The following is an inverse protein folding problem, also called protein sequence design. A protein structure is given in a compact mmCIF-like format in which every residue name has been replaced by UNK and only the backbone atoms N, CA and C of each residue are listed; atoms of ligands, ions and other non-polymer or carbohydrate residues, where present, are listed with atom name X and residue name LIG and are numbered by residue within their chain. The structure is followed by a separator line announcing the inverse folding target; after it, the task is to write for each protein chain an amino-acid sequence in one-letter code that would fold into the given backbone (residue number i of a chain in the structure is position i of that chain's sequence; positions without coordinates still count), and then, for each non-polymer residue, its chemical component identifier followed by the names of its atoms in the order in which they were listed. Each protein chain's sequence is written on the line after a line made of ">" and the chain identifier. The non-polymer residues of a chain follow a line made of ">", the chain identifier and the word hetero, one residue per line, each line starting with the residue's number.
data_IF_154142369650
#
_entry.id   IF_154142369650
#
_cell.length_a   1.000
_cell.length_b   1.000
_cell.length_c   1.000
_cell.angle_alpha   90.00
_cell.angle_beta   90.00
_cell.angle_gamma   90.00
#
_symmetry.space_group_name_H-M   'P 1'
#
loop_
_entity.id
_entity.type
_entity.pdbx_description
1 polymer ?
#
# COMPACT_ATOMS: atom_id res chain seq x y z
N UNK A 1 -1.69 -32.21 6.02
CA UNK A 1 -2.24 -30.95 6.53
C UNK A 1 -2.06 -30.32 4.86
N UNK A 2 -3.41 -29.56 4.04
CA UNK A 2 -3.19 -29.36 2.23
C UNK A 2 -1.97 -28.60 2.48
N UNK A 3 -1.42 -27.83 1.21
CA UNK A 3 -1.07 -26.67 0.75
C UNK A 3 -1.65 -25.49 1.22
N UNK A 4 -2.81 -25.04 1.19
CA UNK A 4 -3.73 -24.11 1.10
C UNK A 4 -3.69 -24.13 3.09
N UNK A 5 -4.01 -25.04 3.46
CA UNK A 5 -4.26 -24.93 4.85
C UNK A 5 -2.38 -24.28 5.31
N UNK A 6 -1.49 -24.57 5.07
CA UNK A 6 0.06 -24.21 4.93
C UNK A 6 0.23 -22.93 5.23
N UNK A 7 -0.58 -22.59 4.02
CA UNK A 7 -0.47 -20.87 3.33
C UNK A 7 -1.10 -20.41 4.29
N UNK A 8 -2.53 -20.51 4.72
CA UNK A 8 -3.55 -20.08 5.35
C UNK A 8 -2.42 -19.62 7.04
N UNK A 9 -1.77 -20.33 7.69
CA UNK A 9 -0.81 -20.58 8.80
C UNK A 9 0.07 -19.54 8.20
N UNK A 10 0.84 -20.14 7.24
CA UNK A 10 1.77 -18.33 6.71
C UNK A 10 0.96 -17.30 6.93
N UNK A 11 -0.13 -17.05 6.48
CA UNK A 11 -0.62 -16.05 5.59
C UNK A 11 -1.30 -14.99 7.89
N UNK A 12 -1.45 -16.10 8.53
CA UNK A 12 -2.19 -15.23 9.82
C UNK A 12 -0.48 -15.53 10.94
N UNK A 13 0.64 -15.91 10.29
CA UNK A 13 1.52 -15.49 11.36
C UNK A 13 2.14 -14.27 10.36
N UNK A 14 1.65 -13.68 8.87
CA UNK A 14 2.26 -12.55 8.67
C UNK A 14 1.35 -11.69 8.40
N UNK A 15 0.67 -11.66 9.41
CA UNK A 15 -0.59 -10.49 10.13
C UNK A 15 -0.15 -10.07 11.22
N UNK A 16 1.05 -11.11 11.83
CA UNK A 16 0.91 -10.57 13.44
C UNK A 16 2.75 -10.46 13.13
N UNK A 17 2.83 -9.16 14.11
CA UNK A 17 3.74 -8.56 14.05
C UNK A 17 4.77 -8.96 15.02
N UNK A 18 6.40 -8.75 14.40
CA UNK A 18 7.11 -9.50 15.12
C UNK A 18 7.60 -11.30 14.28
N UNK A 19 6.98 -11.49 13.55
CA UNK A 19 6.39 -13.03 13.19
C UNK A 19 7.22 -13.20 11.85
N UNK A 20 7.86 -11.95 11.18
CA UNK A 20 8.46 -12.02 9.77
C UNK A 20 9.52 -12.95 9.42
N UNK A 21 10.60 -13.26 11.12
CA UNK A 21 11.63 -14.19 10.03
C UNK A 21 10.94 -15.30 10.68
N UNK A 22 10.06 -16.01 11.40
CA UNK A 22 8.81 -17.26 11.35
C UNK A 22 8.69 -17.19 10.10
N UNK A 23 8.12 -16.02 9.10
CA UNK A 23 7.07 -16.74 8.05
C UNK A 23 8.14 -16.99 6.97
N UNK A 24 9.48 -15.83 7.18
CA UNK A 24 10.77 -16.29 5.71
C UNK A 24 11.39 -17.59 6.29
N UNK A 25 11.24 -18.18 7.13
CA UNK A 25 12.05 -19.64 7.14
C UNK A 25 11.15 -20.09 6.84
N UNK A 26 9.70 -20.70 6.96
CA UNK A 26 9.01 -21.88 6.52
C UNK A 26 8.57 -21.51 5.01
N UNK A 27 8.47 -20.74 4.15
CA UNK A 27 8.62 -20.25 2.78
C UNK A 27 9.31 -21.15 1.83
N UNK A 28 11.01 -21.79 2.33
CA UNK A 28 11.70 -22.26 1.25
C UNK A 28 10.88 -23.70 1.00
N UNK A 29 10.68 -24.41 2.29
CA UNK A 29 10.29 -25.82 2.41
C UNK A 29 8.47 -25.55 2.00
N UNK A 30 7.88 -24.72 2.01
CA UNK A 30 6.56 -24.37 1.36
C UNK A 30 6.64 -24.75 -0.18
N UNK A 31 7.67 -23.93 -0.72
CA UNK A 31 7.61 -23.64 -1.67
C UNK A 31 8.31 -24.62 -2.97
N UNK A 32 8.92 -25.51 -2.58
CA UNK A 32 9.60 -26.47 -2.53
C UNK A 32 8.26 -27.67 -2.32
N UNK A 33 7.78 -28.05 -1.58
CA UNK A 33 6.60 -28.73 -1.45
C UNK A 33 5.48 -28.24 -2.62
N UNK A 34 4.79 -27.11 -2.87
CA UNK A 34 3.99 -26.90 -3.58
C UNK A 34 4.89 -27.00 -5.11
N UNK A 35 6.10 -26.93 -5.99
CA UNK A 35 6.98 -27.04 -6.93
C UNK A 35 6.66 -28.65 -6.77
N UNK A 36 7.00 -29.59 -6.66
CA UNK A 36 6.92 -30.85 -6.22
C UNK A 36 5.51 -31.50 -6.55
N UNK A 37 4.37 -30.54 -6.39
CA UNK A 37 2.87 -31.08 -6.47
C UNK A 37 2.82 -30.07 -8.04
N UNK A 38 3.21 -29.43 -8.26
CA UNK A 38 2.90 -28.60 -9.03
C UNK A 38 2.03 -27.51 -9.44
N UNK A 39 1.43 -26.94 -8.14
CA UNK A 39 0.73 -26.10 -7.67
C UNK A 39 1.41 -24.42 -8.26
N UNK A 40 1.32 -24.26 -9.31
CA UNK A 40 2.42 -23.10 -9.70
C UNK A 40 1.51 -22.07 -8.77
N UNK A 41 0.04 -21.60 -8.66
CA UNK A 41 -0.54 -20.57 -7.98
C UNK A 41 -0.33 -20.84 -6.55
N UNK A 42 0.52 -22.01 -5.88
CA UNK A 42 0.89 -22.06 -4.72
C UNK A 42 2.22 -21.37 -4.46
N UNK A 43 2.62 -21.28 -5.44
CA UNK A 43 4.36 -21.22 -5.75
C UNK A 43 4.47 -19.70 -6.18
N UNK A 44 3.71 -19.02 -6.30
CA UNK A 44 3.35 -17.62 -6.86
C UNK A 44 2.99 -16.90 -5.43
N UNK A 45 2.06 -17.59 -4.95
CA UNK A 45 1.80 -16.83 -3.74
C UNK A 45 3.13 -17.25 -2.19
N UNK A 46 3.21 -18.10 -2.38
CA UNK A 46 4.45 -17.90 -1.42
C UNK A 46 5.66 -16.80 -1.47
N UNK A 47 5.88 -16.80 -2.83
CA UNK A 47 6.66 -15.28 -3.54
C UNK A 47 6.19 -14.34 -2.84
N UNK A 48 4.71 -13.80 -3.07
CA UNK A 48 3.94 -12.36 -2.50
C UNK A 48 4.26 -12.67 -0.61
N UNK A 49 3.91 -13.89 -0.01
CA UNK A 49 4.12 -13.68 1.03
C UNK A 49 5.51 -13.42 1.89
N UNK A 50 6.36 -13.96 1.23
CA UNK A 50 7.72 -13.75 1.54
C UNK A 50 7.95 -11.64 0.99
N UNK A 51 7.76 -11.19 -0.01
CA UNK A 51 7.67 -9.65 -0.49
C UNK A 51 6.80 -9.31 1.03
N UNK A 52 5.83 -9.67 1.04
CA UNK A 52 4.92 -9.19 2.33
C UNK A 52 5.54 -9.11 3.77
N UNK A 53 6.30 -10.18 3.84
CA UNK A 53 7.09 -9.88 5.31
C UNK A 53 8.19 -9.57 5.04
N UNK A 54 9.41 -9.08 3.93
CA UNK A 54 10.24 -7.96 3.83
C UNK A 54 9.22 -6.82 3.42
N UNK A 55 8.52 -6.30 3.12
CA UNK A 55 7.62 -4.76 3.38
C UNK A 55 7.50 -4.74 4.85
N UNK A 56 6.86 -5.67 5.48
CA UNK A 56 7.00 -5.62 7.06
C UNK A 56 8.07 -5.20 7.83
N UNK A 57 9.20 -6.02 7.30
CA UNK A 57 10.18 -5.46 8.12
C UNK A 57 11.25 -3.86 7.43
N UNK A 58 10.98 -3.48 6.34
CA UNK A 58 11.12 -2.18 5.92
C UNK A 58 10.22 -1.25 6.77
N UNK A 59 8.90 -1.53 6.71
CA UNK A 59 8.05 -0.61 7.45
C UNK A 59 8.39 -0.25 8.84
N UNK A 60 9.46 -1.03 9.85
CA UNK A 60 9.20 -1.17 10.82
C UNK A 60 10.85 -0.54 11.06
N UNK A 61 11.27 0.07 9.90
CA UNK A 61 13.16 0.93 10.00
C UNK A 61 13.94 -0.21 10.66
N UNK A 62 14.05 -1.78 9.82
CA UNK A 62 14.33 -2.63 10.03
C UNK A 62 14.86 -3.12 8.65
N UNK A 63 15.76 -1.87 7.77
CA UNK A 63 15.99 -1.96 6.59
C UNK A 63 17.72 -1.29 6.68
N UNK A 64 18.59 -1.31 7.55
CA UNK A 64 19.94 -0.96 7.32
C UNK A 64 20.45 -0.39 6.39
N UNK A 65 20.40 -1.86 5.27
CA UNK A 65 21.18 -1.63 4.39
C UNK A 65 20.43 -2.85 2.76
N UNK A 66 19.46 -1.77 2.94
CA UNK A 66 18.14 -2.22 1.50
C UNK A 66 18.64 -3.62 1.20
N UNK A 67 18.79 -4.84 2.14
CA UNK A 67 18.42 -5.53 1.84
C UNK A 67 17.25 -6.41 1.66
N UNK A 68 15.75 -6.17 2.23
CA UNK A 68 15.02 -5.93 2.63
C UNK A 68 13.93 -5.84 0.52
N UNK A 69 14.31 -4.14 0.70
CA UNK A 69 13.99 -3.33 -0.64
C UNK A 69 14.53 -4.30 -1.52
N UNK A 70 15.50 -4.96 -1.60
CA UNK A 70 15.89 -5.96 -2.69
C UNK A 70 15.28 -7.24 -2.91
N UNK A 71 15.20 -7.61 -1.74
CA UNK A 71 14.59 -9.25 -1.84
C UNK A 71 13.08 -9.13 -1.81
N UNK A 72 12.44 -7.85 -1.65
CA UNK A 72 11.49 -7.59 -2.53
C UNK A 72 10.81 -7.59 -3.67
N UNK A 73 11.88 -6.94 -4.49
CA UNK A 73 12.08 -6.85 -5.62
C UNK A 73 12.23 -8.20 -6.40
N UNK A 74 13.32 -9.21 -6.15
CA UNK A 74 13.56 -10.02 -6.35
C UNK A 74 12.58 -11.36 -5.89
N UNK A 75 11.16 -11.15 -4.92
CA UNK A 75 10.58 -12.17 -5.27
C UNK A 75 9.29 -11.61 -5.71
N UNK A 76 8.93 -10.27 -5.81
CA UNK A 76 7.90 -9.97 -6.75
C UNK A 76 8.00 -10.33 -8.28
N UNK A 77 9.06 -10.10 -8.98
CA UNK A 77 10.20 -10.57 -10.13
C UNK A 77 9.85 -12.29 -10.54
N UNK A 78 10.22 -13.29 -8.94
CA UNK A 78 10.31 -14.33 -9.10
C UNK A 78 8.62 -14.76 -9.08
N UNK A 79 7.78 -14.24 -8.60
CA UNK A 79 6.08 -14.71 -8.65
C UNK A 79 5.84 -13.90 -10.10
N UNK A 80 6.18 -12.89 -10.57
CA UNK A 80 5.87 -12.35 -11.61
C UNK A 80 6.40 -14.18 -12.93
N UNK A 81 7.91 -14.37 -12.95
CA UNK A 81 7.77 -15.19 -14.11
C UNK A 81 7.00 -16.62 -13.78
N UNK A 82 7.10 -17.16 -12.38
CA UNK A 82 5.82 -18.15 -12.41
C UNK A 82 4.62 -17.96 -13.01
N UNK A 83 3.93 -16.81 -12.51
CA UNK A 83 2.55 -16.82 -13.48
C UNK A 83 2.82 -16.71 -15.06
N UNK A 84 3.44 -16.06 -15.63
CA UNK A 84 3.87 -16.25 -16.91
C UNK A 84 4.31 -17.41 -17.44
N UNK A 85 5.49 -18.11 -17.03
CA UNK A 85 5.76 -19.55 -17.72
C UNK A 85 4.58 -20.16 -17.20
N UNK A 86 3.38 -20.33 -16.29
CA UNK A 86 2.52 -20.95 -16.15
C UNK A 86 1.27 -20.80 -16.86
N UNK A 87 0.90 -19.54 -17.50
CA UNK A 87 -0.15 -18.94 -17.77
C UNK A 87 -1.23 -18.96 -16.68
N UNK A 88 -0.82 -18.44 -15.53
CA UNK A 88 -1.99 -18.08 -14.61
C UNK A 88 -2.35 -17.03 -15.19
N UNK A 89 -2.80 -16.39 -16.05
CA UNK A 89 -3.86 -15.35 -16.37
C UNK A 89 -4.17 -14.14 -15.26
N UNK A 90 -5.09 -15.34 -14.12
CA UNK A 90 -5.88 -14.55 -13.13
C UNK A 90 -4.95 -14.00 -11.83
N UNK A 91 -4.05 -14.26 -11.75
CA UNK A 91 -2.80 -14.38 -10.70
C UNK A 91 -2.54 -12.91 -11.69
N UNK A 92 -2.27 -12.45 -12.80
CA UNK A 92 -1.27 -11.00 -13.56
C UNK A 92 -1.48 -9.72 -12.75
N UNK A 93 -2.73 -9.78 -12.53
CA UNK A 93 -3.48 -8.02 -11.76
C UNK A 93 -2.90 -8.49 -10.52
N UNK A 94 -2.64 -9.35 -9.89
CA UNK A 94 -1.54 -9.23 -8.46
C UNK A 94 -0.53 -9.49 -8.95
N UNK A 95 0.52 -9.64 -9.67
CA UNK A 95 1.83 -10.24 -9.64
C UNK A 95 1.74 -8.22 -10.00
N UNK A 96 1.53 -7.61 -11.61
CA UNK A 96 1.93 -6.63 -11.52
C UNK A 96 1.68 -5.61 -10.01
N UNK A 97 0.67 -5.51 -9.58
CA UNK A 97 0.64 -5.22 -7.66
C UNK A 97 1.97 -5.00 -6.93
N UNK A 98 2.30 -6.26 -7.06
CA UNK A 98 3.15 -6.45 -5.89
C UNK A 98 4.81 -5.96 -6.99
N UNK A 99 5.12 -6.17 -8.46
CA UNK A 99 6.16 -5.71 -8.97
C UNK A 99 5.93 -4.30 -8.69
N UNK A 100 4.69 -3.53 -8.60
CA UNK A 100 4.78 -2.00 -8.81
C UNK A 100 4.67 -1.36 -7.13
N UNK A 101 5.00 -2.51 -6.21
CA UNK A 101 5.06 -2.19 -4.60
C UNK A 101 6.59 -2.21 -4.53
N UNK A 102 7.36 -3.38 -5.01
CA UNK A 102 9.00 -3.37 -5.27
C UNK A 102 9.32 -2.50 -5.42
N UNK A 103 9.13 -1.47 -6.53
CA UNK A 103 9.48 -0.63 -7.46
C UNK A 103 9.39 0.59 -6.44
N UNK A 104 7.89 0.96 -6.14
CA UNK A 104 7.89 1.91 -5.36
C UNK A 104 8.59 1.88 -3.62
N UNK A 105 9.33 1.06 -3.49
CA UNK A 105 10.12 0.72 -2.09
C UNK A 105 11.47 0.94 -2.84
N UNK A 106 11.49 0.55 -4.22
CA UNK A 106 13.35 1.02 -4.56
C UNK A 106 13.20 2.21 -5.04
N UNK A 107 12.45 3.39 -4.87
CA UNK A 107 12.36 4.48 -5.61
C UNK A 107 12.09 4.84 -6.61
N UNK A 108 11.51 3.53 -7.60
CA UNK A 108 11.65 3.50 -9.31
C UNK A 108 9.94 3.76 -9.55
N UNK A 109 10.00 5.06 -9.37
CA UNK A 109 8.13 5.47 -9.53
C UNK A 109 7.73 5.01 -10.64
N UNK A 110 8.41 5.30 -11.80
CA UNK A 110 7.97 5.31 -13.63
C UNK A 110 7.53 4.48 -13.51
N UNK A 111 8.74 3.29 -12.82
CA UNK A 111 8.41 1.89 -13.45
C UNK A 111 7.20 1.36 -12.33
N UNK A 112 7.10 1.76 -11.34
CA UNK A 112 5.82 1.46 -10.27
C UNK A 112 4.37 2.00 -10.89
N UNK A 113 4.74 2.92 -11.71
CA UNK A 113 3.47 4.12 -12.49
C UNK A 113 3.10 3.33 -13.32
N UNK A 114 3.92 2.53 -14.23
CA UNK A 114 3.60 1.40 -15.02
C UNK A 114 2.69 0.22 -14.78
N UNK A 115 3.50 -0.62 -13.64
CA UNK A 115 3.20 -1.82 -13.02
C UNK A 115 1.68 -1.14 -12.62
N UNK A 116 1.36 -0.46 -11.55
CA UNK A 116 -0.11 -0.32 -11.09
C UNK A 116 -0.93 0.19 -12.01
N UNK A 117 -1.21 0.67 -12.96
CA UNK A 117 -1.59 0.71 -14.33
C UNK A 117 -2.35 -0.16 -14.80
N UNK A 118 -0.94 -0.95 -15.19
CA UNK A 118 -1.31 -2.47 -15.46
C UNK A 118 -1.96 -3.24 -14.83
N UNK A 119 -2.18 -3.56 -13.49
CA UNK A 119 -2.53 -4.08 -12.56
C UNK A 119 -3.77 -3.75 -12.25
N UNK A 120 -4.14 -2.69 -12.43
CA UNK A 120 -5.79 -1.86 -12.38
C UNK A 120 -6.49 -2.24 -13.44
N UNK A 121 -5.80 -2.21 -14.58
CA UNK A 121 -7.04 -2.89 -15.70
C UNK A 121 -7.34 -4.25 -15.79
N UNK A 122 -6.08 -4.78 -15.10
CA UNK A 122 -6.27 -6.51 -14.99
C UNK A 122 -7.29 -6.79 -13.88
N UNK A 123 -7.06 -6.62 -12.86
CA UNK A 123 -8.14 -6.36 -11.88
C UNK A 123 -9.50 -5.58 -12.03
N UNK A 124 -9.60 -4.39 -12.79
CA UNK A 124 -11.18 -4.29 -13.00
C UNK A 124 -11.61 -5.32 -14.11
N UNK A 125 -11.03 -5.37 -14.91
CA UNK A 125 -11.49 -7.25 -15.86
C UNK A 125 -12.22 -8.27 -15.49
N UNK A 126 -11.04 -8.35 -14.13
CA UNK A 126 -11.67 -9.55 -13.52
C UNK A 126 -13.11 -9.46 -12.22
N UNK A 127 -13.53 -7.76 -11.98
CA UNK A 127 -14.11 -7.85 -10.84
C UNK A 127 -13.59 -8.03 -9.57
N UNK A 128 -11.77 -7.33 -9.25
CA UNK A 128 -11.25 -7.90 -8.17
C UNK A 128 -11.70 -6.30 -7.26
N UNK A 129 -11.84 -6.36 -6.24
CA UNK A 129 -11.60 -4.71 -5.39
C UNK A 129 -10.56 -4.51 -5.54
N UNK A 130 -9.51 -5.60 -5.46
CA UNK A 130 -8.23 -4.92 -5.20
C UNK A 130 -7.41 -3.60 -6.22
N UNK A 131 -8.09 -3.45 -7.12
CA UNK A 131 -7.96 -2.41 -8.16
C UNK A 131 -8.16 -0.96 -7.53
N UNK A 132 -9.26 -1.13 -6.53
CA UNK A 132 -9.33 0.17 -5.81
C UNK A 132 -7.57 0.52 -4.63
N UNK A 133 -7.41 -0.54 -4.08
CA UNK A 133 -5.92 -0.16 -3.33
C UNK A 133 -4.61 0.10 -3.97
N UNK A 134 -4.92 -0.81 -5.31
CA UNK A 134 -3.95 -0.24 -6.03
C UNK A 134 -3.62 0.91 -6.48
N UNK A 135 -5.35 1.92 -7.47
CA UNK A 135 -5.38 3.11 -7.56
C UNK A 135 -4.78 3.75 -6.13
N UNK A 136 -4.95 4.13 -4.91
CA UNK A 136 -4.35 4.73 -3.97
C UNK A 136 -3.05 4.38 -3.92
N UNK A 137 -2.29 3.52 -4.78
CA UNK A 137 -0.85 3.30 -4.52
C UNK A 137 -0.32 4.02 -5.86
N UNK A 138 -1.28 3.89 -7.07
CA UNK A 138 -0.97 4.53 -8.15
C UNK A 138 -1.04 6.02 -7.61
N UNK A 139 -2.06 6.59 -7.18
CA UNK A 139 -1.92 7.99 -6.45
C UNK A 139 -0.73 8.75 -5.93
N UNK A 140 -0.21 7.29 -5.49
CA UNK A 140 1.33 7.75 -4.38
C UNK A 140 2.12 8.35 -5.48
N UNK A 141 2.28 7.13 -6.66
CA UNK A 141 3.14 7.58 -7.63
C UNK A 141 3.24 8.52 -8.68
N UNK A 142 1.87 8.89 -8.65
CA UNK A 142 1.54 9.95 -9.06
C UNK A 142 2.11 11.23 -8.50
N UNK A 143 1.97 11.19 -7.72
CA UNK A 143 2.51 12.41 -6.62
C UNK A 143 4.65 12.25 -6.85
N UNK A 144 4.97 10.96 -6.60
CA UNK A 144 6.13 10.83 -6.43
C UNK A 144 7.14 11.23 -7.96
N UNK A 145 5.80 11.21 -8.60
CA UNK A 145 6.40 11.61 -10.20
C UNK A 145 6.38 13.12 -11.00
N UNK A 146 6.02 13.87 -9.98
CA UNK A 146 5.57 15.15 -10.05
C UNK A 146 3.92 15.79 -10.38
N UNK A 147 3.45 14.43 -11.01
CA UNK A 147 1.66 14.60 -11.13
C UNK A 147 1.22 14.93 -9.85
N UNK A 148 1.44 15.86 -8.57
CA UNK A 148 1.07 16.24 -7.86
C UNK A 148 -0.33 16.15 -7.68
N UNK A 149 -1.32 16.95 -8.70
CA UNK A 149 -2.69 17.51 -8.68
C UNK A 149 -3.71 16.23 -9.15
N UNK A 150 -2.62 15.27 -10.17
CA UNK A 150 -3.88 14.24 -10.61
C UNK A 150 -3.59 12.97 -9.83
N UNK A 151 -2.48 13.14 -8.54
CA UNK A 151 -2.35 11.66 -8.00
C UNK A 151 -3.18 12.55 -6.57
N UNK A 152 -3.27 14.13 -6.04
CA UNK A 152 -4.13 13.83 -5.38
C UNK A 152 -5.76 13.48 -5.82
N UNK A 153 -5.86 14.01 -6.86
CA UNK A 153 -7.83 13.95 -6.87
C UNK A 153 -7.87 12.51 -7.31
N UNK A 154 -6.93 11.39 -7.86
CA UNK A 154 -7.11 10.12 -7.67
C UNK A 154 -7.33 9.59 -6.26
N UNK A 155 -6.95 10.11 -5.22
CA UNK A 155 -6.56 9.46 -4.08
C UNK A 155 -7.90 9.81 -3.16
N UNK A 156 -8.70 11.10 -3.54
CA UNK A 156 -10.00 11.71 -2.99
C UNK A 156 -11.10 11.00 -3.92
N UNK A 157 -11.06 10.62 -5.04
CA UNK A 157 -12.19 9.81 -5.67
C UNK A 157 -11.67 8.24 -5.39
N UNK A 158 -11.05 7.66 -5.39
CA UNK A 158 -11.05 6.36 -4.83
C UNK A 158 -11.06 6.46 -3.32
N UNK A 159 -11.20 7.46 -2.32
CA UNK A 159 -11.42 7.00 -0.96
C UNK A 159 -12.90 7.26 -0.68
N UNK A 160 -13.55 8.14 -1.74
CA UNK A 160 -15.19 7.91 -1.56
C UNK A 160 -15.64 6.72 -2.34
N UNK A 161 -14.83 6.35 -3.41
CA UNK A 161 -15.20 5.00 -4.15
C UNK A 161 -15.52 3.69 -3.11
N UNK A 162 -14.68 3.81 -2.37
CA UNK A 162 -15.08 2.58 -1.10
C UNK A 162 -16.27 2.74 -0.29
N UNK A 163 -17.54 3.68 -0.68
CA UNK A 163 -18.61 4.09 0.23
C UNK A 163 -19.99 2.97 -1.15
N UNK A 164 -19.45 3.48 -2.50
CA UNK A 164 -20.04 3.93 -3.33
C UNK A 164 -20.01 2.16 -4.97
N UNK A 165 -18.98 1.89 -4.64
CA UNK A 165 -18.00 0.89 -5.81
C UNK A 165 -18.92 -0.06 -5.16
N UNK A 166 -19.59 -1.45 -6.23
CA UNK A 166 -20.26 -2.65 -5.88
C UNK A 166 -19.70 -3.55 -4.99
N UNK A 167 -18.06 -3.38 -5.51
CA UNK A 167 -16.83 -4.35 -5.55
C UNK A 167 -16.52 -4.15 -3.89
N UNK A 168 -16.05 -2.71 -3.76
CA UNK A 168 -15.87 -2.20 -2.18
C UNK A 168 -16.57 -2.68 -1.17
N UNK A 169 -18.33 -2.52 -1.25
CA UNK A 169 -18.94 -2.81 -0.43
C UNK A 169 -19.26 -4.15 -0.53
N UNK A 170 -18.88 -5.30 -1.23
CA UNK A 170 -18.93 -6.68 -1.72
C UNK A 170 -17.82 -7.05 -0.51
N UNK A 171 -16.60 -6.17 -0.55
CA UNK A 171 -15.28 -6.62 0.18
C UNK A 171 -15.72 -6.18 1.79
N UNK A 172 -16.23 -4.72 2.16
CA UNK A 172 -16.51 -4.83 3.10
C UNK A 172 -17.06 -5.88 4.20
N UNK A 173 -17.85 -6.50 3.49
CA UNK A 173 -19.20 -7.43 4.18
C UNK A 173 -18.29 -8.84 4.01
N UNK A 174 -17.25 -8.95 3.20
CA UNK A 174 -16.65 -10.07 3.44
C UNK A 174 -15.34 -10.45 4.65
N UNK A 175 -14.69 -9.21 4.54
CA UNK A 175 -13.41 -8.55 4.94
C UNK A 175 -13.79 -7.34 5.67
N UNK A 176 -14.29 -6.89 6.31
CA UNK A 176 -13.80 -5.60 6.91
C UNK A 176 -13.11 -4.90 7.70
N UNK A 177 -11.87 -5.95 7.65
CA UNK A 177 -10.90 -5.89 7.98
C UNK A 177 -9.73 -5.29 7.10
N UNK A 178 -10.03 -5.67 6.19
CA UNK A 178 -8.95 -5.53 4.89
C UNK A 178 -9.61 -4.98 4.02
N UNK A 179 -10.69 -3.94 4.16
CA UNK A 179 -11.22 -3.41 3.66
C UNK A 179 -10.98 -1.46 4.25
N UNK A 180 -10.85 -1.89 5.42
CA UNK A 180 -10.70 -0.61 6.31
C UNK A 180 -9.19 0.00 6.32
N UNK A 181 -8.22 -1.55 6.17
CA UNK A 181 -6.93 -1.34 5.95
C UNK A 181 -6.39 -0.36 4.76
N UNK A 182 -7.33 -1.07 3.43
CA UNK A 182 -6.91 -0.79 2.67
C UNK A 182 -6.92 1.24 2.08
N UNK A 183 -8.62 1.02 2.61
CA UNK A 183 -9.36 2.40 2.58
C UNK A 183 -8.34 3.39 3.11
N UNK A 184 -8.15 3.23 4.63
CA UNK A 184 -7.58 4.14 5.35
C UNK A 184 -5.97 4.00 5.11
N UNK A 185 -5.45 3.41 4.88
CA UNK A 185 -3.88 3.50 3.98
C UNK A 185 -3.58 4.69 3.47
N UNK A 186 -4.57 5.17 2.45
CA UNK A 186 -4.38 5.88 1.28
C UNK A 186 -3.73 7.21 1.83
N UNK A 187 -4.05 7.55 2.57
CA UNK A 187 -3.68 9.13 2.67
C UNK A 187 -2.69 9.59 3.60
N UNK A 188 -1.89 8.10 4.66
CA UNK A 188 -0.94 8.55 5.28
C UNK A 188 0.77 8.20 4.94
N UNK A 189 0.10 7.38 3.62
CA UNK A 189 1.18 7.17 2.29
C UNK A 189 0.97 8.07 1.47
N UNK A 190 -0.06 8.91 1.02
CA UNK A 190 -0.04 10.52 0.51
C UNK A 190 0.54 11.45 1.41
N UNK A 191 0.91 11.94 2.58
CA UNK A 191 1.03 12.74 3.26
C UNK A 191 2.37 12.44 3.38
N UNK A 192 3.34 11.27 3.21
CA UNK A 192 4.97 11.04 3.01
C UNK A 192 5.29 11.38 2.02
N UNK A 193 4.57 10.98 0.69
CA UNK A 193 5.26 11.29 -0.57
C UNK A 193 5.12 12.69 -1.09
N UNK A 194 4.08 13.21 -0.51
CA UNK A 194 3.76 14.79 -0.67
C UNK A 194 5.11 15.73 0.31
N UNK A 195 5.44 14.94 1.09
CA UNK A 195 6.86 15.97 2.00
C UNK A 195 7.91 15.19 1.37
N UNK A 196 7.86 14.71 0.80
CA UNK A 196 9.22 13.86 -0.14
C UNK A 196 9.32 14.53 -1.09
N UNK A 197 8.65 15.25 -2.11
CA UNK A 197 8.20 15.74 -2.99
C UNK A 197 8.30 17.86 -2.59
N UNK A 198 8.27 18.06 -1.48
CA UNK A 198 7.45 18.76 -0.88
C UNK A 198 6.62 19.62 -1.96
N UNK A 199 6.02 19.13 -2.05
CA UNK A 199 4.41 19.83 -2.77
C UNK A 199 3.62 20.81 -1.90
N UNK A 200 3.40 21.49 -2.83
CA UNK A 200 2.15 22.45 -2.47
C UNK A 200 0.76 21.67 -2.42
N UNK A 201 0.26 21.58 -1.35
CA UNK A 201 -1.30 21.37 -1.68
C UNK A 201 -2.22 21.65 -0.45
N UNK A 202 -3.31 21.14 -0.19
CA UNK A 202 -4.70 21.84 0.35
C UNK A 202 -4.16 20.96 1.65
N UNK A 203 -3.74 21.33 2.87
CA UNK A 203 -3.66 20.81 4.04
C UNK A 203 -4.73 20.45 4.49
N UNK A 204 -5.68 21.40 4.60
CA UNK A 204 -6.83 21.10 5.75
C UNK A 204 -7.89 20.49 4.85
N UNK A 205 -7.82 19.97 3.64
CA UNK A 205 -8.35 18.80 2.87
C UNK A 205 -7.88 17.68 2.79
N UNK A 206 -6.70 17.64 3.43
CA UNK A 206 -5.81 16.28 3.53
C UNK A 206 -5.77 15.87 5.10
N UNK A 207 -6.25 16.62 5.75
CA UNK A 207 -6.09 17.23 7.48
C UNK A 207 -7.95 16.40 7.31
N UNK A 208 -8.83 16.85 6.96
CA UNK A 208 -9.94 16.24 7.00
C UNK A 208 -10.26 14.75 6.21
N UNK A 209 -9.60 14.39 5.33
CA UNK A 209 -10.05 13.02 5.05
C UNK A 209 -9.07 12.07 5.72
N UNK A 210 -8.08 12.50 6.72
CA UNK A 210 -7.39 11.58 7.80
C UNK A 210 -8.04 11.58 8.79
N UNK A 211 -8.80 12.64 9.24
CA UNK A 211 -9.60 12.58 10.12
C UNK A 211 -10.95 11.77 9.97
N UNK A 212 -11.35 12.09 8.85
CA UNK A 212 -12.35 10.30 8.16
C UNK A 212 -12.07 9.34 8.72
N UNK A 213 -10.46 8.85 8.07
CA UNK A 213 -10.13 7.62 8.21
C UNK A 213 -9.55 7.13 9.73
N UNK A 214 -9.56 7.85 10.65
CA UNK A 214 -9.37 7.81 11.95
C UNK A 214 -10.42 7.47 12.40
N UNK A 215 -11.15 8.15 12.22
CA UNK A 215 -12.38 7.91 12.80
C UNK A 215 -13.51 6.84 12.35
N UNK A 216 -12.63 6.10 11.20
CA UNK A 216 -13.49 4.44 10.61
C UNK A 216 -12.72 3.45 11.73
N UNK A 217 -12.15 3.64 12.10
CA UNK A 217 -10.90 2.30 13.26
C UNK A 217 -11.48 2.57 14.26
N UNK A 218 -12.61 1.78 14.55
CA UNK A 218 -13.30 2.06 16.44
C UNK A 218 -12.37 1.01 16.83
N UNK A 219 -12.09 0.08 16.38
CA UNK A 219 -11.19 -0.95 17.28
C UNK A 219 -9.34 -0.50 17.06
N UNK A 220 -8.95 0.04 18.46
CA UNK A 220 -8.05 0.64 18.82
C UNK A 220 -6.76 -0.37 18.54
N UNK A 221 -6.97 -2.05 19.11
CA UNK A 221 -6.57 -2.56 19.63
C UNK A 221 -5.97 -3.23 18.33
N UNK A 222 -6.68 -3.58 17.29
CA UNK A 222 -7.26 -4.23 15.74
C UNK A 222 -6.23 -3.38 14.88
N UNK A 223 -6.71 -1.91 15.13
CA UNK A 223 -6.17 -1.01 14.26
C UNK A 223 -4.95 0.07 14.29
N UNK A 224 -4.36 -0.50 15.60
CA UNK A 224 -3.21 0.15 16.46
C UNK A 224 -1.66 0.50 15.36
N UNK A 225 -1.32 0.02 14.50
CA UNK A 225 -0.39 0.85 13.55
C UNK A 225 -1.14 1.68 12.82
N UNK A 226 -1.77 1.31 12.13
CA UNK A 226 -3.06 2.39 11.30
C UNK A 226 -3.04 3.49 11.69
N UNK A 227 -3.85 3.37 12.50
CA UNK A 227 -4.01 4.68 13.99
C UNK A 227 -2.84 5.18 13.78
N UNK A 228 -1.43 4.68 14.23
CA UNK A 228 -0.23 5.18 14.66
C UNK A 228 0.33 6.18 13.51
N UNK A 229 0.09 5.45 11.98
CA UNK A 229 0.29 6.21 11.11
C UNK A 229 -0.56 7.24 10.86
N UNK A 230 -1.71 7.38 10.99
CA UNK A 230 -2.62 8.32 10.56
C UNK A 230 -2.51 9.87 11.65
N UNK A 231 -2.19 9.31 13.13
CA UNK A 231 -2.16 10.29 13.98
C UNK A 231 -0.45 10.91 13.73
N UNK A 232 0.83 10.53 13.28
CA UNK A 232 1.99 11.14 12.87
C UNK A 232 1.75 12.16 11.50
N UNK A 233 0.91 11.31 10.80
CA UNK A 233 0.47 12.59 9.53
C UNK A 233 -0.45 13.60 10.01
N UNK A 234 -1.10 13.37 10.49
CA UNK A 234 -2.03 14.12 11.23
C UNK A 234 -1.25 15.29 12.22
N UNK A 235 -0.18 15.02 13.28
CA UNK A 235 0.17 15.95 13.89
C UNK A 235 1.24 16.61 12.70
N UNK A 236 2.00 15.92 11.90
CA UNK A 236 2.52 16.85 10.94
C UNK A 236 1.56 17.93 10.43
N UNK A 237 0.51 17.93 9.89
CA UNK A 237 -0.16 18.59 8.87
C UNK A 237 -0.97 19.55 9.64
N UNK A 238 -0.78 19.85 10.94
CA UNK A 238 -1.23 20.44 12.39
C UNK A 238 -0.29 21.39 12.33
N UNK A 239 0.57 21.02 12.48
CA UNK A 239 1.96 21.85 12.80
C UNK A 239 2.15 22.66 11.76
N UNK A 240 2.52 21.90 9.92
CA UNK A 240 2.77 22.78 8.82
C UNK A 240 1.26 23.86 9.30
N UNK A 241 0.26 24.06 9.61
CA UNK A 241 -1.05 24.74 9.45
C UNK A 241 -0.54 26.04 10.27
N UNK A 242 -0.23 25.78 11.70
CA UNK A 242 0.04 26.82 12.74
C UNK A 242 1.38 27.17 12.29
N UNK A 243 2.24 26.82 11.74
CA UNK A 243 3.50 27.81 11.44
C UNK A 243 3.44 28.64 10.66
N UNK A 244 2.58 28.39 9.38
CA UNK A 244 1.90 29.63 7.94
C UNK A 244 1.27 29.91 8.28
N UNK A 245 0.31 30.27 9.30
CA UNK A 245 -0.62 30.74 9.04
C UNK A 245 -0.12 32.54 10.07
N UNK A 246 1.08 32.96 10.65
CA UNK A 246 1.65 33.97 11.20
C UNK A 246 2.01 34.71 10.20
N UNK A 247 2.75 34.30 9.29
CA UNK A 247 3.36 34.84 8.12
C UNK A 247 2.71 35.39 6.95
N UNK A 248 1.16 35.68 7.29
CA UNK A 248 0.32 36.71 5.54
C UNK A 248 0.09 37.98 6.68
N UNK A 249 -0.39 37.46 8.05
CA UNK A 249 -0.80 38.75 8.70
C UNK A 249 0.07 39.76 9.11
N UNK A 250 1.55 39.98 8.47
CA UNK A 250 2.19 40.99 9.03
C UNK A 250 3.15 41.70 7.59
N UNK A 251 2.36 41.47 6.67
CA UNK A 251 3.06 42.11 5.43
C UNK A 251 2.06 43.46 5.13
N UNK A 252 0.65 43.54 6.36
CA UNK A 252 0.01 44.54 6.09
C UNK A 252 0.19 46.19 6.27
N UNK A 253 1.70 46.68 7.29
CA UNK A 253 1.49 47.49 7.68
C UNK A 253 2.68 48.20 7.21
N UNK A 254 3.18 48.58 6.40
CA UNK A 254 4.62 49.63 5.79
C UNK A 254 3.44 51.09 6.30
N UNK A 255 4.13 51.62 7.13
CA UNK A 255 3.13 53.40 7.28
C UNK A 255 4.01 54.05 5.88
N UNK A 256 3.37 54.51 4.79
CA UNK A 256 3.36 56.04 4.47
C UNK A 256 4.48 56.79 4.94
N UNK A 257 5.45 56.97 4.48
CA UNK A 257 6.39 58.18 4.88
C UNK A 257 5.75 59.17 3.70
#
# INVERSE_FOLDING_TARGET
>A
MSLQDKLAVINQLNETKGQELAVLSQLPAFREQAETEHDWPMVAQSYWQEHLAHQHLVMNDQDPDDSHRTAMLTTAQSAHQVVIDHNLSELLGNSHRFLGRAYTYNGRHEEAKTEYQTAIDLLQKVQDPRYLEVSGFLAESLIRTGEVEKGLALAYEIFDKYDTDPLALTLQKADNYVYLVWRTGIFPRLQIALDDVQAVYDKAKLKSYLEKSQALLTDTDKFAYRLTEISKSLSLIVFLLAYYLPLITDLGHHPRL
#
